data_IF_748327776958
#
_entry.id   IF_748327776958
#
_cell.length_a   1.000
_cell.length_b   1.000
_cell.length_c   1.000
_cell.angle_alpha   90.00
_cell.angle_beta   90.00
_cell.angle_gamma   90.00
#
_symmetry.space_group_name_H-M   'P 1'
#
loop_
_entity.id
_entity.type
_entity.pdbx_description
1 polymer ?
#
# COMPACT_ATOMS: atom_id res chain seq x y z
N UNK A 1 7.91 21.15 5.80
CA UNK A 1 7.20 20.36 5.55
C UNK A 1 5.96 20.98 4.64
N UNK A 2 5.45 20.56 3.25
CA UNK A 2 4.51 21.33 2.87
C UNK A 2 2.86 20.52 3.93
N UNK A 3 1.71 21.65 4.29
CA UNK A 3 0.74 20.98 5.23
C UNK A 3 0.03 19.57 4.37
N UNK A 4 0.31 19.60 2.64
CA UNK A 4 0.10 18.00 1.47
C UNK A 4 1.45 16.49 2.71
N UNK A 5 2.73 17.18 2.37
CA UNK A 5 3.58 16.38 2.93
C UNK A 5 3.34 15.37 4.06
N UNK A 6 2.66 16.75 4.97
CA UNK A 6 2.66 15.67 6.52
C UNK A 6 0.73 15.18 6.15
N UNK A 7 -0.13 15.33 5.44
CA UNK A 7 -0.46 14.59 5.69
C UNK A 7 -1.04 13.18 4.87
N UNK A 8 -0.06 13.54 3.83
CA UNK A 8 0.81 12.23 2.82
C UNK A 8 1.52 10.77 3.78
N UNK A 9 2.12 11.76 4.48
CA UNK A 9 3.27 10.51 5.57
C UNK A 9 2.51 10.35 6.58
N UNK A 10 1.01 10.40 7.07
CA UNK A 10 0.29 10.57 7.71
C UNK A 10 -0.95 8.80 7.48
N UNK A 11 -1.06 9.19 5.80
CA UNK A 11 -2.11 8.22 5.12
C UNK A 11 -1.06 7.16 5.37
N UNK A 12 0.12 7.10 4.70
CA UNK A 12 1.27 5.96 4.54
C UNK A 12 1.22 5.60 5.54
N UNK A 13 1.69 6.09 6.87
CA UNK A 13 1.94 5.10 8.19
C UNK A 13 0.35 4.69 8.41
N UNK A 14 -0.90 4.84 8.34
CA UNK A 14 -1.89 4.44 8.43
C UNK A 14 -2.08 3.24 7.83
N UNK A 15 -1.66 3.26 6.24
CA UNK A 15 -1.75 2.62 5.45
C UNK A 15 -0.51 1.22 6.29
N UNK A 16 0.70 1.31 6.56
CA UNK A 16 1.12 0.68 7.00
C UNK A 16 1.25 -0.14 8.08
N UNK A 17 -0.20 0.56 9.28
CA UNK A 17 -0.57 0.31 10.28
C UNK A 17 -1.54 -1.16 9.94
N UNK A 18 -2.27 -0.87 8.96
CA UNK A 18 -3.29 -1.52 8.13
C UNK A 18 -2.80 -2.81 7.47
N UNK A 19 -1.61 -2.72 7.31
CA UNK A 19 -0.96 -4.04 6.10
C UNK A 19 -0.19 -4.69 7.44
N UNK A 20 -0.14 -4.24 8.72
CA UNK A 20 0.26 -5.47 9.97
C UNK A 20 -0.82 -5.77 10.07
N UNK A 21 -2.13 -5.36 10.26
CA UNK A 21 -3.42 -6.24 10.75
C UNK A 21 -3.95 -7.71 9.79
N UNK A 22 -2.98 -7.36 8.22
CA UNK A 22 -2.42 -8.48 7.44
C UNK A 22 -1.54 -9.42 7.78
N UNK A 23 -0.14 -8.67 8.22
CA UNK A 23 0.80 -9.52 7.97
C UNK A 23 0.62 -10.47 9.05
N UNK A 24 0.38 -9.76 10.14
CA UNK A 24 0.76 -10.84 11.92
C UNK A 24 0.14 -11.99 11.75
N UNK A 25 -1.50 -11.53 11.45
CA UNK A 25 -2.40 -12.98 10.89
C UNK A 25 -1.97 -14.26 10.37
N UNK A 26 -0.94 -13.32 8.54
CA UNK A 26 -0.94 -14.41 7.78
C UNK A 26 0.08 -15.04 8.18
N UNK A 27 1.29 -14.67 9.14
CA UNK A 27 2.37 -15.47 9.64
C UNK A 27 2.21 -16.10 10.98
N UNK A 28 1.33 -15.48 11.63
CA UNK A 28 1.20 -16.46 12.70
C UNK A 28 0.16 -17.20 12.75
N UNK A 29 -1.39 -17.36 12.03
CA UNK A 29 -2.39 -17.63 12.13
C UNK A 29 -2.98 -17.50 10.60
N UNK A 30 -3.05 -17.49 9.62
CA UNK A 30 -3.20 -17.41 8.44
C UNK A 30 -4.74 -18.16 8.25
N UNK A 31 -5.25 -19.28 9.00
CA UNK A 31 -6.36 -19.97 8.74
C UNK A 31 -7.41 -19.48 9.68
N UNK A 32 -7.19 -18.56 10.00
CA UNK A 32 -8.25 -17.60 11.15
C UNK A 32 -8.64 -16.55 10.30
N UNK A 33 -7.44 -15.68 9.30
CA UNK A 33 -7.90 -14.79 8.93
C UNK A 33 -8.36 -15.00 7.30
N UNK A 34 -7.59 -16.01 6.85
CA UNK A 34 -8.33 -16.12 5.46
C UNK A 34 -9.96 -16.88 5.90
N UNK A 35 -9.74 -17.68 7.18
CA UNK A 35 -11.57 -18.13 7.01
C UNK A 35 -12.37 -16.86 7.69
N UNK A 36 -11.62 -15.82 7.94
CA UNK A 36 -12.46 -14.67 8.40
C UNK A 36 -12.97 -13.94 7.11
N UNK A 37 -12.14 -13.80 5.95
CA UNK A 37 -12.64 -13.12 4.33
C UNK A 37 -12.94 -14.14 3.79
N UNK A 38 -13.32 -15.57 4.26
CA UNK A 38 -14.08 -16.78 3.41
C UNK A 38 -13.27 -17.26 2.13
N UNK A 39 -11.54 -17.09 2.24
CA UNK A 39 -10.72 -17.51 1.44
C UNK A 39 -10.25 -19.03 1.44
N UNK A 40 -10.22 -19.95 1.04
CA UNK A 40 -9.87 -21.39 1.02
C UNK A 40 -8.05 -21.01 1.31
N UNK A 41 -7.76 -21.87 2.54
CA UNK A 41 -6.49 -22.14 2.89
C UNK A 41 -5.47 -23.38 2.10
N UNK A 42 -5.09 -23.25 0.81
CA UNK A 42 -4.61 -24.24 0.28
C UNK A 42 -2.97 -24.86 0.43
N UNK A 43 -2.42 -24.19 0.70
CA UNK A 43 -0.99 -24.17 1.21
C UNK A 43 -0.48 -23.30 2.11
N UNK A 44 -0.20 -23.42 3.34
CA UNK A 44 0.50 -22.87 4.06
C UNK A 44 1.35 -21.64 4.00
N UNK A 45 2.49 -22.16 3.35
CA UNK A 45 3.54 -21.83 2.90
C UNK A 45 2.94 -20.47 2.33
N UNK A 46 2.12 -20.10 1.22
CA UNK A 46 1.92 -19.18 0.37
C UNK A 46 1.08 -17.85 1.44
N UNK A 47 0.55 -18.55 2.29
CA UNK A 47 -0.38 -17.03 2.65
C UNK A 47 1.03 -16.84 4.24
N UNK A 48 1.85 -17.33 4.14
CA UNK A 48 3.00 -16.88 5.23
C UNK A 48 3.92 -16.03 3.99
N UNK A 49 4.29 -16.94 3.06
CA UNK A 49 5.44 -15.82 2.37
C UNK A 49 3.97 -14.68 1.98
N UNK A 50 3.31 -14.41 1.37
CA UNK A 50 2.35 -13.13 1.02
C UNK A 50 2.60 -12.07 2.04
N UNK A 51 2.27 -12.55 3.58
CA UNK A 51 2.45 -11.90 5.03
C UNK A 51 4.00 -11.05 4.96
N UNK A 52 4.84 -12.11 4.49
CA UNK A 52 6.64 -11.73 4.90
C UNK A 52 6.40 -10.59 3.63
N UNK A 53 6.03 -10.54 2.23
CA UNK A 53 6.24 -9.64 1.18
C UNK A 53 5.57 -8.72 1.82
N UNK A 54 4.58 -8.57 2.20
CA UNK A 54 3.70 -7.36 2.52
C UNK A 54 4.32 -6.70 3.76
N UNK A 55 4.91 -7.30 4.82
CA UNK A 55 5.54 -6.38 5.51
C UNK A 55 6.68 -5.75 5.29
N UNK A 56 7.94 -6.90 4.20
CA UNK A 56 9.24 -5.82 3.61
C UNK A 56 8.66 -4.92 2.80
N UNK A 57 7.21 -4.79 1.66
CA UNK A 57 7.21 -3.82 1.19
C UNK A 57 6.56 -2.75 2.13
N UNK A 58 5.87 -2.85 2.91
CA UNK A 58 5.59 -2.03 4.43
C UNK A 58 6.99 -1.07 4.62
N UNK A 59 7.71 -1.75 4.70
CA UNK A 59 9.13 -1.20 5.80
C UNK A 59 9.60 -0.28 4.32
N UNK A 60 9.48 -0.31 3.04
CA UNK A 60 10.30 0.64 2.20
C UNK A 60 9.65 1.46 2.01
N UNK A 61 8.27 1.74 2.55
CA UNK A 61 7.12 2.87 2.57
C UNK A 61 7.82 3.79 3.66
N UNK A 62 8.49 3.25 4.55
CA UNK A 62 8.97 4.26 5.80
C UNK A 62 9.89 5.49 5.29
N UNK A 63 10.66 5.08 4.54
CA UNK A 63 11.53 6.47 4.30
C UNK A 63 11.38 7.79 3.79
N UNK A 64 9.56 7.37 3.01
CA UNK A 64 9.17 8.59 2.40
C UNK A 64 8.25 9.29 3.30
N UNK A 65 8.48 9.19 3.94
CA UNK A 65 7.17 9.60 5.64
C UNK A 65 8.27 10.60 6.35
N UNK A 66 9.49 10.15 6.58
CA UNK A 66 10.45 10.84 6.96
C UNK A 66 10.82 12.12 6.32
N UNK A 67 11.34 11.91 5.36
CA UNK A 67 11.57 12.68 4.35
C UNK A 67 11.25 12.73 3.08
N UNK A 68 10.20 13.10 2.50
CA UNK A 68 9.31 12.91 1.14
C UNK A 68 9.89 13.38 0.46
N UNK A 69 10.99 14.39 0.50
CA UNK A 69 11.90 15.55 -0.88
C UNK A 69 12.97 14.48 -0.98
N UNK A 70 13.69 13.85 0.31
CA UNK A 70 14.74 13.06 -0.45
C UNK A 70 14.47 11.86 -0.93
N UNK A 71 13.10 11.10 -0.30
CA UNK A 71 12.96 9.86 -0.69
C UNK A 71 11.26 10.06 -2.07
N UNK A 72 11.64 10.61 -2.50
CA UNK A 72 11.07 10.66 -3.36
C UNK A 72 9.94 9.73 -4.57
N UNK A 73 11.47 9.34 -4.75
CA UNK A 73 11.12 7.76 -5.71
C UNK A 73 10.57 6.35 -4.95
N UNK A 74 10.96 6.41 -3.68
CA UNK A 74 10.32 6.13 -2.69
C UNK A 74 8.54 6.32 -2.47
N UNK A 75 8.47 7.69 -2.59
CA UNK A 75 6.93 7.13 -2.42
C UNK A 75 6.34 7.21 -3.63
N UNK A 76 6.62 7.27 -4.85
CA UNK A 76 5.77 7.08 -6.60
C UNK A 76 6.13 5.46 -6.14
N UNK A 77 7.13 4.58 -6.21
CA UNK A 77 6.83 3.24 -5.65
C UNK A 77 5.91 2.80 -4.98
N UNK A 78 5.72 3.38 -3.74
CA UNK A 78 4.85 3.16 -2.41
C UNK A 78 3.39 3.20 -3.56
N UNK A 79 2.98 4.09 -4.17
CA UNK A 79 1.43 3.79 -5.20
C UNK A 79 1.83 3.02 -6.81
N UNK A 80 2.82 3.11 -7.55
CA UNK A 80 2.86 3.03 -8.82
C UNK A 80 4.61 2.50 -8.55
N UNK A 81 4.85 1.28 -9.11
CA UNK A 81 4.24 -0.01 -8.90
C UNK A 81 3.12 -0.50 -7.59
N UNK A 82 3.92 -0.38 -6.50
CA UNK A 82 3.14 -1.06 -5.04
C UNK A 82 1.74 -1.19 -5.07
N UNK A 83 0.95 -0.07 -4.68
CA UNK A 83 -0.69 0.00 -4.14
C UNK A 83 -1.44 -0.17 -5.44
N UNK A 84 -0.69 0.11 -6.28
CA UNK A 84 -1.57 0.60 -7.76
C UNK A 84 -2.14 -1.28 -8.39
N UNK A 85 -0.62 -1.83 -8.14
CA UNK A 85 -0.55 -3.18 -8.64
C UNK A 85 -1.55 -4.01 -8.44
N UNK A 86 -1.30 -3.89 -6.70
CA UNK A 86 -1.84 -4.62 -5.75
C UNK A 86 -3.47 -4.66 -5.91
N UNK A 87 -3.69 -3.22 -6.09
CA UNK A 87 -5.58 -2.86 -6.17
C UNK A 87 -5.78 -3.75 -7.83
N UNK A 88 -5.45 -4.14 -8.31
CA UNK A 88 -5.34 -4.35 -9.78
C UNK A 88 -5.47 -5.56 -9.87
N UNK A 89 -4.92 -6.30 -9.31
CA UNK A 89 -4.12 -7.68 -9.62
C UNK A 89 -5.63 -8.48 -8.55
N UNK A 90 -6.15 -8.05 -7.52
CA UNK A 90 -6.95 -8.37 -6.42
C UNK A 90 -8.36 -8.56 -7.43
N UNK A 91 -8.34 -7.10 -8.09
CA UNK A 91 -9.93 -6.69 -8.72
C UNK A 91 -10.17 -7.61 -9.88
N UNK A 92 -8.81 -7.18 -11.02
CA UNK A 92 -9.27 -8.67 -11.54
C UNK A 92 -9.36 -10.18 -11.26
N UNK A 93 -8.38 -10.15 -10.07
CA UNK A 93 -8.26 -12.11 -9.75
C UNK A 93 -9.82 -12.06 -9.40
N UNK A 94 -10.53 -11.40 -8.50
CA UNK A 94 -12.27 -11.80 -8.29
C UNK A 94 -12.84 -11.48 -9.48
N UNK A 95 -13.15 -10.13 -10.72
CA UNK A 95 -13.95 -10.11 -11.05
C UNK A 95 -13.95 -10.82 -12.49
N UNK A 96 -12.79 -11.18 -12.77
CA UNK A 96 -12.36 -11.92 -14.38
C UNK A 96 -11.92 -13.58 -14.17
N UNK A 97 -11.14 -13.59 -12.67
CA UNK A 97 -10.10 -14.95 -12.78
C UNK A 97 -11.37 -16.00 -11.88
N UNK A 98 -12.49 -15.33 -11.01
CA UNK A 98 -13.72 -15.91 -10.47
C UNK A 98 -13.07 -16.60 -8.75
N UNK A 99 -11.88 -15.90 -8.34
CA UNK A 99 -11.43 -16.00 -7.13
C UNK A 99 -12.45 -15.63 -6.24
N UNK A 100 -12.43 -16.05 -4.76
CA UNK A 100 -12.88 -15.53 -3.97
C UNK A 100 -13.33 -14.04 -3.12
N UNK A 101 -14.20 -13.44 -3.50
CA UNK A 101 -14.43 -12.32 -3.17
C UNK A 101 -14.13 -11.48 -1.54
N UNK A 102 -13.50 -12.23 -0.92
CA UNK A 102 -12.59 -11.65 0.33
C UNK A 102 -11.50 -11.29 0.05
N UNK A 103 -10.60 -11.50 -1.45
CA UNK A 103 -9.93 -11.07 -1.49
C UNK A 103 -9.86 -9.31 -1.91
N UNK A 104 -11.07 -8.87 -2.37
CA UNK A 104 -11.34 -7.09 -2.64
C UNK A 104 -10.92 -6.49 -1.37
N UNK A 105 -10.91 -7.09 -0.30
CA UNK A 105 -11.15 -6.38 0.88
C UNK A 105 -9.20 -6.41 0.61
N UNK A 106 -8.32 -6.68 0.31
CA UNK A 106 -7.07 -6.00 -0.39
C UNK A 106 -7.32 -5.20 -1.55
N UNK A 107 -7.84 -5.30 -2.28
CA UNK A 107 -7.93 -4.59 -3.20
C UNK A 107 -7.99 -3.32 -2.78
N UNK A 108 -9.49 -3.07 -1.93
CA UNK A 108 -10.01 -1.93 -1.72
C UNK A 108 -9.21 -1.02 -0.91
N UNK A 109 -8.30 -1.51 0.24
CA UNK A 109 -7.65 -1.16 0.89
C UNK A 109 -6.44 -0.51 0.06
N UNK A 110 -5.80 -1.60 -0.61
CA UNK A 110 -4.45 -0.44 -1.48
C UNK A 110 -4.99 0.40 -2.37
N UNK A 111 -6.27 0.44 -2.85
CA UNK A 111 -7.37 1.17 -3.48
C UNK A 111 -7.33 3.08 -3.04
N UNK A 112 -7.38 2.41 -1.97
CA UNK A 112 -8.00 3.68 -0.80
C UNK A 112 -6.55 4.69 -0.76
N UNK A 113 -5.83 3.27 0.01
CA UNK A 113 -4.61 4.19 0.39
C UNK A 113 -3.40 4.78 -0.65
N UNK A 114 -3.93 4.21 -2.05
CA UNK A 114 -3.25 4.44 -3.35
C UNK A 114 -3.29 5.86 -3.84
N UNK A 115 -4.92 5.98 -4.11
CA UNK A 115 -5.56 6.79 -4.36
C UNK A 115 -5.25 8.07 -3.51
N UNK A 116 -5.62 8.07 -1.90
CA UNK A 116 -5.24 9.02 -1.02
C UNK A 116 -4.04 9.49 -1.72
N UNK A 117 -3.29 8.87 -1.11
CA UNK A 117 -1.28 9.12 -1.18
C UNK A 117 -0.86 9.84 -2.35
N UNK A 118 -1.24 8.91 -3.57
CA UNK A 118 -1.31 10.28 -4.86
C UNK A 118 -1.80 11.25 -5.37
N UNK A 119 -2.93 11.49 -4.99
CA UNK A 119 -3.39 12.99 -4.66
C UNK A 119 -2.61 13.95 -3.67
N UNK A 120 -2.09 13.26 -2.45
CA UNK A 120 -1.48 14.54 -1.80
C UNK A 120 -0.28 14.40 -2.05
N UNK A 121 0.27 13.33 -3.06
CA UNK A 121 1.53 13.64 -3.82
C UNK A 121 1.94 14.40 -5.07
N UNK A 122 0.25 14.23 -5.40
CA UNK A 122 0.56 15.72 -6.50
C UNK A 122 0.20 16.91 -6.10
N UNK A 123 -0.95 17.10 -5.08
CA UNK A 123 -0.86 18.32 -4.70
C UNK A 123 0.45 18.94 -3.79
N UNK A 124 1.54 17.89 -3.08
CA UNK A 124 3.03 18.53 -2.76
C UNK A 124 3.65 18.88 -4.01
N UNK A 125 3.52 18.35 -5.25
CA UNK A 125 4.04 18.43 -6.36
C UNK A 125 3.72 19.87 -7.12
N UNK A 126 2.22 20.38 -7.07
CA UNK A 126 2.05 21.13 -7.56
C UNK A 126 2.49 22.63 -6.47
N UNK A 127 1.87 22.69 -5.44
CA UNK A 127 2.55 23.12 -4.03
C UNK A 127 4.26 23.20 -4.30
N UNK A 128 4.84 22.39 -4.62
CA UNK A 128 6.69 22.96 -5.09
C UNK A 128 6.52 23.55 -6.20
N UNK A 129 6.04 23.48 -7.26
CA UNK A 129 6.27 24.54 -8.72
C UNK A 129 5.97 25.66 -8.65
N UNK A 130 4.28 25.98 -7.41
CA UNK A 130 4.34 27.14 -7.33
C UNK A 130 5.03 27.86 -6.70
N UNK A 131 5.96 27.32 -5.56
CA UNK A 131 6.66 28.16 -4.77
C UNK A 131 7.93 28.47 -5.90
N UNK A 132 8.47 27.73 -6.96
CA UNK A 132 9.50 27.90 -7.57
C UNK A 132 10.48 26.64 -7.18
N UNK A 133 10.35 25.74 -6.80
CA UNK A 133 10.98 24.87 -6.21
C UNK A 133 10.74 23.10 -6.25
N UNK A 134 10.98 22.93 -7.89
CA UNK A 134 10.35 21.48 -8.00
C UNK A 134 11.33 20.63 -7.86
N UNK A 135 11.04 19.73 -6.81
CA UNK A 135 11.63 18.21 -6.76
C UNK A 135 11.54 17.18 -7.83
N UNK A 136 12.75 16.86 -8.92
CA UNK A 136 12.29 15.97 -9.55
C UNK A 136 12.68 14.81 -9.08
N UNK A 137 12.08 13.61 -9.58
CA UNK A 137 12.52 12.31 -9.84
C UNK A 137 14.18 12.04 -9.95
N UNK A 138 14.95 11.69 -9.10
CA UNK A 138 16.34 11.01 -9.34
C UNK A 138 16.40 9.68 -9.08
#
# INVERSE_FOLDING_TARGET
MSRYGIWHGRVVWFGIILNMFFVFPLVLAPGWLLGLLNIPLDQLIWARASGMLLFIISVFYIPATWDLKRYRASAWFSIFPSRTFGATFFTVAVFVFGYPVGFLSIAIVDGFIGITTFILLLLVTLEEKRRGTPVTLK
#
